data_IF_224953839510
#
_entry.id   IF_224953839510
#
_cell.length_a   1.000
_cell.length_b   1.000
_cell.length_c   1.000
_cell.angle_alpha   90.00
_cell.angle_beta   90.00
_cell.angle_gamma   90.00
#
_symmetry.space_group_name_H-M   'P 1'
#
loop_
_entity.id
_entity.type
_entity.pdbx_description
1 polymer ?
#
# COMPACT_ATOMS: atom_id res chain seq x y z
N UNK A 1 -7.08 -8.18 20.64
CA UNK A 1 -7.76 -9.17 20.23
C UNK A 1 -8.48 -8.62 19.66
N UNK A 2 -9.92 -7.40 20.51
CA UNK A 2 -10.63 -6.68 19.81
C UNK A 2 -10.54 -5.82 18.65
N UNK A 3 -9.14 -5.08 18.70
CA UNK A 3 -8.82 -4.50 17.58
C UNK A 3 -8.40 -5.04 16.30
N UNK A 4 -8.11 -6.46 16.46
CA UNK A 4 -7.81 -7.08 15.26
C UNK A 4 -8.88 -7.97 14.97
N UNK A 5 -9.70 -7.95 15.41
CA UNK A 5 -11.08 -8.85 14.88
C UNK A 5 -12.27 -7.81 14.47
N UNK A 6 -11.96 -6.37 14.83
CA UNK A 6 -12.48 -5.18 14.05
C UNK A 6 -11.98 -4.86 12.96
N UNK A 7 -10.80 -5.07 12.93
CA UNK A 7 -9.71 -4.84 11.50
C UNK A 7 -10.16 -5.99 10.81
N UNK A 8 -10.20 -7.47 10.75
CA UNK A 8 -10.97 -8.07 10.17
C UNK A 8 -12.40 -7.84 9.35
N UNK A 9 -13.48 -7.41 10.09
CA UNK A 9 -14.40 -7.47 10.20
C UNK A 9 -14.65 -6.46 8.90
N UNK A 10 -14.07 -4.83 9.24
CA UNK A 10 -14.70 -3.75 8.68
C UNK A 10 -13.55 -3.66 7.26
N UNK A 11 -12.54 -4.17 7.65
CA UNK A 11 -11.93 -4.34 6.09
C UNK A 11 -12.37 -5.09 5.10
N UNK A 12 -12.43 -5.90 5.88
CA UNK A 12 -13.43 -7.12 4.58
C UNK A 12 -14.59 -6.93 4.35
N UNK A 13 -15.44 -5.78 4.98
CA UNK A 13 -16.81 -5.88 4.68
C UNK A 13 -16.65 -4.74 3.81
N UNK A 14 -15.98 -3.79 4.17
CA UNK A 14 -15.32 -2.60 3.54
C UNK A 14 -14.87 -2.69 1.27
N UNK A 15 -13.83 -3.28 1.47
CA UNK A 15 -12.71 -3.79 0.63
C UNK A 15 -14.03 -4.60 -0.45
N UNK A 16 -14.69 -5.70 0.40
CA UNK A 16 -15.88 -6.16 -0.71
C UNK A 16 -17.14 -5.90 -0.73
N UNK A 17 -17.58 -4.68 -0.51
CA UNK A 17 -18.52 -3.65 -0.68
C UNK A 17 -17.82 -2.89 -2.24
N UNK A 18 -16.93 -2.01 -1.36
CA UNK A 18 -16.38 -0.34 -2.07
C UNK A 18 -15.44 -1.19 -3.28
N UNK A 19 -14.60 -2.49 -2.74
CA UNK A 19 -13.84 -2.58 -4.56
C UNK A 19 -14.34 -3.04 -5.62
N UNK A 20 -15.31 -3.71 -5.84
CA UNK A 20 -16.26 -3.83 -7.39
C UNK A 20 -16.83 -2.54 -7.71
N UNK A 21 -17.62 -1.40 -6.76
CA UNK A 21 -17.44 0.16 -6.85
C UNK A 21 -16.96 0.87 -7.57
N UNK A 22 -15.29 0.38 -6.61
CA UNK A 22 -14.48 1.32 -6.84
C UNK A 22 -13.74 1.29 -8.78
N UNK A 23 -14.00 0.07 -8.61
CA UNK A 23 -13.56 -0.70 -10.18
C UNK A 23 -14.45 -0.20 -11.49
N UNK A 24 -15.83 -0.01 -11.01
CA UNK A 24 -17.07 0.38 -11.70
C UNK A 24 -16.52 2.22 -11.96
N UNK A 25 -15.86 2.73 -11.02
CA UNK A 25 -15.77 4.37 -10.97
C UNK A 25 -14.68 5.06 -11.75
N UNK A 26 -13.72 4.32 -11.48
CA UNK A 26 -12.50 4.71 -11.87
C UNK A 26 -12.32 4.98 -13.34
N UNK A 27 -11.89 5.90 -13.81
CA UNK A 27 -11.74 6.50 -15.52
C UNK A 27 -10.60 5.30 -15.87
N UNK A 28 -11.03 4.70 -16.92
CA UNK A 28 -9.82 3.68 -17.57
C UNK A 28 -8.72 4.63 -18.19
N UNK A 29 -7.64 4.08 -18.42
CA UNK A 29 -6.55 4.94 -18.50
C UNK A 29 -6.31 4.80 -20.09
N UNK A 30 -6.00 6.14 -19.90
CA UNK A 30 -5.81 6.80 -22.13
C UNK A 30 -4.88 5.37 -22.34
N UNK A 31 -5.30 4.66 -23.38
CA UNK A 31 -4.12 3.19 -23.75
C UNK A 31 -3.66 4.46 -25.25
N UNK A 32 -2.03 3.99 -25.78
CA UNK A 32 -1.45 4.79 -26.15
C UNK A 32 -2.13 3.61 -27.56
N UNK A 33 -1.98 3.84 -28.77
CA UNK A 33 -2.35 3.08 -29.58
C UNK A 33 -1.78 1.97 -30.08
N UNK A 34 -2.47 0.44 -30.24
CA UNK A 34 -1.93 -0.77 -29.92
C UNK A 34 -1.37 -1.35 -28.53
N UNK A 35 -1.70 -0.70 -27.48
CA UNK A 35 -2.00 -1.54 -26.47
C UNK A 35 -3.38 -1.83 -25.68
N UNK A 36 -3.61 -3.56 -25.60
CA UNK A 36 -4.72 -4.18 -25.42
C UNK A 36 -4.24 -4.04 -23.77
N UNK A 37 -5.20 -3.09 -23.14
CA UNK A 37 -5.30 -3.89 -21.59
C UNK A 37 -6.78 -4.17 -21.26
N UNK A 38 -6.52 -5.28 -19.66
CA UNK A 38 -7.94 -5.57 -19.50
C UNK A 38 -8.99 -3.73 -19.09
N UNK A 39 -10.09 -3.75 -18.94
CA UNK A 39 -10.66 -3.04 -18.42
C UNK A 39 -10.68 -2.80 -16.72
N UNK A 40 -10.83 -1.79 -16.46
CA UNK A 40 -10.84 -1.73 -14.78
C UNK A 40 -12.17 -2.25 -14.61
N UNK A 41 -13.00 -2.21 -15.55
CA UNK A 41 -15.16 -2.71 -15.67
C UNK A 41 -14.99 -3.93 -15.37
N UNK A 42 -14.01 -4.66 -16.37
CA UNK A 42 -13.91 -5.55 -16.84
C UNK A 42 -13.47 -6.72 -15.09
N UNK A 43 -12.76 -6.02 -14.67
CA UNK A 43 -12.14 -6.93 -13.49
C UNK A 43 -13.00 -6.43 -12.31
N UNK A 44 -14.25 -5.99 -12.11
CA UNK A 44 -15.19 -5.52 -11.17
C UNK A 44 -16.13 -6.79 -11.25
N UNK A 45 -15.48 -8.40 -11.46
CA UNK A 45 -16.49 -9.52 -10.94
C UNK A 45 -16.17 -9.57 -9.25
N UNK A 46 -17.26 -10.74 -9.06
CA UNK A 46 -17.45 -11.40 -7.97
C UNK A 46 -16.35 -11.50 -7.51
N UNK A 47 -15.69 -12.26 -8.13
CA UNK A 47 -14.28 -12.76 -7.50
C UNK A 47 -13.46 -11.48 -7.34
N UNK A 48 -12.89 -10.46 -7.89
CA UNK A 48 -12.25 -9.31 -7.09
C UNK A 48 -12.64 -8.92 -6.18
N UNK A 49 -14.01 -9.02 -5.24
CA UNK A 49 -14.69 -8.96 -4.30
C UNK A 49 -14.14 -9.67 -3.48
N UNK A 50 -14.17 -10.85 -3.35
CA UNK A 50 -13.58 -11.60 -2.66
C UNK A 50 -12.29 -11.62 -2.19
N UNK A 51 -11.52 -11.80 -3.51
CA UNK A 51 -9.81 -11.41 -3.09
C UNK A 51 -9.20 -10.14 -2.46
N UNK A 52 -10.11 -8.66 -3.21
CA UNK A 52 -9.68 -7.69 -1.87
C UNK A 52 -10.25 -7.77 -0.49
N UNK A 53 -11.67 -8.19 -0.35
CA UNK A 53 -12.46 -8.55 1.05
C UNK A 53 -11.14 -9.69 2.06
N UNK A 54 -10.50 -10.62 1.43
CA UNK A 54 -9.70 -11.77 2.00
C UNK A 54 -8.29 -10.76 2.28
N UNK A 55 -7.71 -10.21 1.23
CA UNK A 55 -6.66 -9.51 1.50
C UNK A 55 -6.64 -8.28 2.75
N UNK A 56 -7.87 -7.65 2.77
CA UNK A 56 -8.02 -6.29 3.37
C UNK A 56 -8.75 -6.90 4.82
N UNK A 57 -9.19 -8.55 4.86
CA UNK A 57 -9.43 -8.92 6.14
C UNK A 57 -8.32 -9.07 7.09
N UNK A 58 -7.32 -9.82 6.21
CA UNK A 58 -5.95 -10.30 6.56
C UNK A 58 -5.49 -9.41 7.86
N UNK A 59 -4.86 -8.76 5.90
CA UNK A 59 -4.18 -7.26 6.59
C UNK A 59 -4.88 -6.33 7.96
N UNK A 60 -6.07 -5.71 7.88
CA UNK A 60 -6.84 -5.77 8.67
C UNK A 60 -6.52 -5.84 9.82
N UNK A 61 -7.11 -6.90 9.88
CA UNK A 61 -6.83 -8.39 11.56
C UNK A 61 -5.38 -8.16 12.05
N UNK A 62 -4.08 -8.31 11.18
CA UNK A 62 -2.70 -8.68 11.54
C UNK A 62 -2.58 -6.55 12.24
N UNK A 63 -2.94 -6.06 11.37
CA UNK A 63 -2.53 -4.41 11.82
C UNK A 63 -3.21 -4.12 12.94
N UNK A 64 -4.55 -4.15 13.09
CA UNK A 64 -5.29 -3.62 14.16
C UNK A 64 -5.17 -4.65 15.40
N UNK A 65 -4.34 -6.21 15.31
CA UNK A 65 -3.80 -6.81 16.18
C UNK A 65 -2.69 -6.06 17.30
N UNK A 66 -1.84 -5.62 15.60
CA UNK A 66 -0.53 -5.41 16.23
C UNK A 66 -1.06 -3.63 16.60
N UNK A 67 -1.64 -3.08 16.07
CA UNK A 67 -1.58 -1.49 16.55
C UNK A 67 -2.36 -1.12 18.15
N UNK A 68 -3.69 -2.14 18.23
CA UNK A 68 -4.49 -1.84 19.05
C UNK A 68 -5.50 -0.98 18.76
N UNK A 69 -6.27 -0.16 19.51
CA UNK A 69 -6.84 0.88 19.50
C UNK A 69 -5.97 2.37 19.38
N UNK A 70 -5.16 2.24 18.69
CA UNK A 70 -4.09 3.49 18.57
C UNK A 70 -4.71 4.70 17.82
N UNK A 71 -4.25 5.85 17.76
CA UNK A 71 -4.61 6.81 17.09
C UNK A 71 -4.26 6.36 15.30
N UNK A 72 -3.43 5.73 15.12
CA UNK A 72 -2.78 5.53 13.60
C UNK A 72 -4.14 4.46 13.17
N UNK A 73 -4.68 3.74 13.97
CA UNK A 73 -5.42 2.46 13.54
C UNK A 73 -6.11 3.08 12.39
N UNK A 74 -6.81 4.18 12.56
CA UNK A 74 -7.78 5.05 11.60
C UNK A 74 -7.17 4.76 9.96
N UNK A 75 -6.11 5.08 10.38
CA UNK A 75 -5.77 6.00 8.91
C UNK A 75 -4.83 4.55 8.21
N UNK A 76 -4.63 3.72 9.46
CA UNK A 76 -4.17 2.32 8.51
C UNK A 76 -5.10 0.75 8.16
N UNK A 77 -6.44 1.19 8.48
CA UNK A 77 -7.68 0.62 8.26
C UNK A 77 -8.33 0.86 6.76
N UNK A 78 -8.51 2.35 6.76
CA UNK A 78 -8.18 3.02 5.18
C UNK A 78 -7.36 2.43 4.27
N UNK A 79 -5.99 2.63 4.46
CA UNK A 79 -4.95 2.15 4.10
C UNK A 79 -5.10 1.21 3.52
N UNK A 80 -5.42 -0.26 4.35
CA UNK A 80 -5.72 -1.40 3.76
C UNK A 80 -6.89 -1.74 3.11
N UNK A 81 -7.65 -0.91 3.24
CA UNK A 81 -8.65 -0.94 1.93
C UNK A 81 -8.69 -0.90 0.93
N UNK A 82 -8.18 0.73 0.53
CA UNK A 82 -7.65 1.18 -0.73
C UNK A 82 -6.50 0.75 -0.86
N UNK A 83 -5.64 -0.25 -0.25
CA UNK A 83 -4.32 -0.99 -0.92
C UNK A 83 -4.49 -2.08 -1.00
N UNK A 84 -5.73 -2.90 -0.52
CA UNK A 84 -6.18 -3.91 -1.27
C UNK A 84 -6.66 -4.20 -2.59
N UNK A 85 -7.75 -3.21 -3.37
CA UNK A 85 -7.89 -2.57 -4.27
C UNK A 85 -6.72 -2.37 -5.19
N UNK A 86 -5.57 -1.39 -4.67
CA UNK A 86 -4.66 -1.16 -5.41
C UNK A 86 -3.96 -2.54 -6.41
N UNK A 87 -3.74 -3.02 -5.21
CA UNK A 87 -2.70 -3.95 -4.97
C UNK A 87 -3.40 -5.62 -6.22
N UNK A 88 -4.73 -5.52 -6.17
CA UNK A 88 -5.32 -6.28 -6.98
C UNK A 88 -5.79 -5.97 -8.78
N UNK A 89 -5.89 -4.35 -8.58
CA UNK A 89 -5.62 -3.75 -9.91
C UNK A 89 -4.28 -4.33 -10.59
N UNK A 90 -3.01 -3.95 -9.42
CA UNK A 90 -1.55 -3.31 -10.29
C UNK A 90 -1.42 -5.77 -10.95
N UNK A 91 -1.91 -6.19 -9.86
CA UNK A 91 -1.29 -7.52 -10.28
C UNK A 91 -1.60 -8.13 -11.15
N UNK A 92 -3.56 -7.25 -12.00
CA UNK A 92 -3.52 -7.70 -12.88
C UNK A 92 -3.53 -6.76 -14.04
N UNK A 93 -3.15 -5.37 -13.96
CA UNK A 93 -2.63 -4.64 -15.05
C UNK A 93 -1.66 -3.99 -15.14
N UNK A 94 -0.66 -4.03 -13.76
CA UNK A 94 0.20 -3.24 -13.72
C UNK A 94 0.33 -1.99 -13.94
N UNK A 95 -0.85 -1.68 -13.18
CA UNK A 95 -1.39 0.19 -13.24
C UNK A 95 -1.58 0.13 -11.81
N UNK A 96 -1.26 1.62 -11.41
CA UNK A 96 -1.87 2.30 -10.18
C UNK A 96 -2.24 3.09 -10.31
N UNK A 97 -3.88 3.33 -10.54
CA UNK A 97 -4.92 4.66 -10.69
C UNK A 97 -4.71 5.30 -9.64
N UNK A 98 -4.64 6.92 -10.14
CA UNK A 98 -4.35 7.81 -9.09
C UNK A 98 -5.39 8.13 -8.67
N UNK A 99 -6.80 8.00 -9.36
CA UNK A 99 -8.22 7.89 -8.81
C UNK A 99 -8.26 7.60 -7.21
N UNK A 100 -7.74 6.54 -6.74
CA UNK A 100 -7.72 6.01 -6.03
C UNK A 100 -6.90 6.53 -4.86
N UNK A 101 -5.44 6.78 -5.55
CA UNK A 101 -4.02 6.99 -4.45
C UNK A 101 -4.89 8.47 -4.12
N UNK A 102 -5.00 9.40 -4.25
CA UNK A 102 -4.99 10.62 -4.42
C UNK A 102 -5.69 10.67 -3.05
N UNK A 103 -6.73 10.18 -3.08
CA UNK A 103 -8.16 10.22 -2.01
C UNK A 103 -7.94 9.49 -0.78
N UNK A 104 -7.22 8.66 -1.06
CA UNK A 104 -6.52 8.25 0.06
C UNK A 104 -5.19 8.80 1.22
N UNK A 105 -4.59 9.21 -0.19
CA UNK A 105 -4.03 10.45 1.05
C UNK A 105 -4.08 11.13 1.65
N UNK A 106 -5.41 11.95 1.10
CA UNK A 106 -6.17 13.03 1.71
C UNK A 106 -6.63 12.31 3.27
N UNK A 107 -7.06 10.87 2.95
CA UNK A 107 -7.90 10.48 4.28
C UNK A 107 -7.17 9.98 4.73
N UNK A 108 -6.37 9.41 4.84
CA UNK A 108 -5.20 9.03 5.11
C UNK A 108 -4.45 9.80 6.16
N UNK A 109 -4.10 11.29 5.54
CA UNK A 109 -3.34 12.36 6.18
C UNK A 109 -4.42 13.00 7.29
N UNK A 110 -5.67 13.12 6.95
CA UNK A 110 -6.81 13.99 7.79
C UNK A 110 -6.70 12.64 8.98
N UNK A 111 -6.78 11.81 8.69
CA UNK A 111 -6.82 10.48 10.03
C UNK A 111 -5.61 10.67 11.09
N UNK A 112 -4.19 10.74 10.58
CA UNK A 112 -3.23 10.69 11.31
C UNK A 112 -2.77 12.05 11.98
N UNK A 113 -3.34 13.16 11.22
CA UNK A 113 -3.58 14.43 11.28
C UNK A 113 -4.40 14.41 13.03
N UNK A 114 -5.82 14.01 12.93
CA UNK A 114 -6.67 13.86 13.79
C UNK A 114 -6.04 13.14 14.89
N UNK A 115 -5.68 11.84 14.66
CA UNK A 115 -5.14 10.89 15.37
C UNK A 115 -3.96 11.76 16.46
N UNK A 116 -2.99 12.39 15.96
CA UNK A 116 -1.90 13.15 16.42
C UNK A 116 -2.40 14.14 17.29
N UNK A 117 -3.80 15.03 16.84
CA UNK A 117 -3.89 15.50 17.81
C UNK A 117 -4.63 15.40 19.36
N UNK A 118 -5.30 14.31 18.88
CA UNK A 118 -6.29 13.71 19.97
C UNK A 118 -5.28 12.95 20.77
N UNK A 119 -4.16 12.15 20.47
CA UNK A 119 -3.17 11.88 21.37
C UNK A 119 -1.92 12.70 21.95
N UNK A 120 -1.77 13.69 20.88
CA UNK A 120 -0.69 14.66 21.63
C UNK A 120 0.40 14.34 20.72
N UNK A 121 0.62 13.42 19.48
CA UNK A 121 1.97 12.80 18.81
C UNK A 121 2.11 13.73 17.52
N UNK A 122 2.35 14.72 18.05
CA UNK A 122 2.82 15.73 16.89
C UNK A 122 4.16 15.45 16.30
N UNK A 123 4.64 14.90 17.09
CA UNK A 123 6.42 14.42 17.23
C UNK A 123 6.01 13.10 15.55
N UNK A 124 5.42 12.39 16.32
CA UNK A 124 4.49 11.31 15.11
C UNK A 124 4.18 12.18 13.44
N UNK A 125 3.56 12.64 13.47
CA UNK A 125 2.71 13.62 12.68
C UNK A 125 3.49 13.69 11.43
N UNK A 126 5.24 14.59 12.37
CA UNK A 126 6.51 15.75 11.76
C UNK A 126 7.28 14.53 10.98
N UNK A 127 7.31 13.46 11.67
CA UNK A 127 8.49 12.45 10.87
C UNK A 127 7.21 11.63 9.79
N UNK A 128 5.87 11.78 10.06
CA UNK A 128 5.19 10.58 9.06
C UNK A 128 5.54 11.92 7.66
N UNK A 129 5.38 13.23 8.14
CA UNK A 129 5.51 14.48 6.64
C UNK A 129 6.83 14.04 6.29
N UNK A 130 8.41 14.11 6.54
CA UNK A 130 8.90 13.90 6.67
C UNK A 130 9.59 13.10 5.80
N UNK A 131 8.88 11.70 6.19
CA UNK A 131 8.88 10.27 5.81
C UNK A 131 8.39 10.00 3.90
N UNK A 132 7.04 10.56 4.12
CA UNK A 132 6.00 11.12 3.24
C UNK A 132 6.79 11.47 1.89
N UNK A 133 7.57 12.71 2.37
CA UNK A 133 8.31 13.45 1.20
C UNK A 133 9.64 12.54 0.72
N UNK A 134 10.29 11.89 1.69
CA UNK A 134 11.24 11.84 1.49
C UNK A 134 11.05 10.25 0.69
N UNK A 135 10.36 9.40 0.88
CA UNK A 135 9.86 8.23 0.09
C UNK A 135 9.42 8.18 -0.92
N UNK A 136 8.57 9.05 -1.00
CA UNK A 136 8.17 10.07 -2.82
C UNK A 136 9.70 10.56 -3.34
N UNK A 137 10.39 11.64 -2.73
CA UNK A 137 11.36 11.55 -3.64
C UNK A 137 12.62 10.70 -3.80
N UNK A 138 12.66 9.63 -2.95
CA UNK A 138 13.29 8.31 -3.30
C UNK A 138 13.27 6.96 -4.82
N UNK A 139 11.70 7.06 -4.59
CA UNK A 139 11.09 6.69 -5.65
C UNK A 139 10.87 7.53 -6.95
N UNK A 140 10.48 9.03 -6.81
CA UNK A 140 10.66 9.55 -7.60
C UNK A 140 12.03 9.80 -8.75
N UNK A 141 13.18 9.89 -7.93
CA UNK A 141 14.21 9.94 -8.29
C UNK A 141 14.70 8.44 -9.02
N UNK A 142 14.13 7.10 -8.76
CA UNK A 142 14.63 6.02 -9.47
C UNK A 142 13.90 5.95 -10.71
N UNK A 143 12.51 6.81 -10.55
CA UNK A 143 11.59 6.55 -11.44
C UNK A 143 12.78 7.80 -12.66
N UNK A 144 12.91 8.60 -12.41
CA UNK A 144 13.79 10.00 -13.21
C UNK A 144 15.06 8.61 -13.52
N UNK A 145 16.06 8.13 -12.91
CA UNK A 145 17.20 7.66 -13.62
C UNK A 145 16.76 6.28 -14.20
N UNK A 146 15.76 5.56 -13.82
CA UNK A 146 14.99 4.27 -14.59
C UNK A 146 14.00 4.50 -14.80
N UNK A 147 13.81 4.90 -16.23
CA UNK A 147 12.28 5.29 -16.61
C UNK A 147 11.77 3.89 -17.17
N UNK A 148 12.04 2.66 -16.99
CA UNK A 148 11.48 1.73 -17.49
C UNK A 148 11.60 0.51 -16.33
N UNK A 149 11.82 0.73 -15.23
CA UNK A 149 11.70 0.10 -14.03
C UNK A 149 10.86 0.52 -12.98
N UNK A 150 10.76 1.70 -12.65
CA UNK A 150 9.89 1.96 -11.74
C UNK A 150 7.90 2.57 -12.32
N UNK A 151 7.21 2.90 -12.26
CA UNK A 151 5.90 3.13 -12.71
C UNK A 151 5.74 3.93 -11.60
N UNK A 152 5.84 5.30 -12.59
CA UNK A 152 4.66 6.45 -11.75
C UNK A 152 4.08 6.53 -10.73
N UNK A 153 2.98 5.42 -10.76
CA UNK A 153 2.45 4.92 -9.73
C UNK A 153 3.14 4.32 -8.45
N UNK A 154 4.15 3.64 -8.44
CA UNK A 154 4.93 3.10 -7.64
C UNK A 154 5.36 4.76 -6.91
N UNK A 155 5.62 5.72 -7.48
CA UNK A 155 6.35 6.79 -6.92
C UNK A 155 5.27 7.33 -5.62
N UNK A 156 4.24 6.99 -6.34
CA UNK A 156 3.21 7.63 -5.36
C UNK A 156 2.57 7.05 -4.67
N UNK A 157 2.36 5.70 -4.60
CA UNK A 157 2.53 5.01 -3.50
C UNK A 157 3.34 4.73 -2.53
N UNK A 158 4.40 4.74 -2.97
CA UNK A 158 6.08 5.16 -2.10
C UNK A 158 5.42 6.00 -0.86
N UNK A 159 5.06 7.29 -1.37
CA UNK A 159 4.69 8.45 -0.35
C UNK A 159 3.94 8.24 0.56
N UNK A 160 2.99 7.51 -0.07
CA UNK A 160 1.57 7.36 1.19
C UNK A 160 1.97 6.20 2.13
N UNK A 161 2.68 5.10 1.65
CA UNK A 161 3.11 3.91 2.55
C UNK A 161 4.40 4.79 3.59
N UNK A 162 5.38 5.59 2.75
CA UNK A 162 6.15 5.82 3.94
C UNK A 162 5.34 7.04 4.85
N UNK A 163 4.36 7.91 4.00
CA UNK A 163 3.69 8.52 5.51
C UNK A 163 3.27 8.10 6.47
N UNK A 164 2.78 6.55 6.38
CA UNK A 164 1.84 5.76 7.08
C UNK A 164 2.55 5.23 7.70
N UNK A 165 3.64 4.65 7.32
CA UNK A 165 4.69 3.96 8.09
C UNK A 165 5.55 4.47 9.04
N UNK A 166 5.77 5.54 8.19
CA UNK A 166 7.08 6.74 9.11
C UNK A 166 5.89 7.61 10.37
N UNK A 167 4.71 7.26 10.40
CA UNK A 167 3.81 8.04 12.01
C UNK A 167 4.29 7.05 12.54
N UNK A 168 4.06 5.88 12.41
CA UNK A 168 4.78 4.56 13.49
C UNK A 168 6.29 5.19 13.69
N UNK A 169 7.38 4.99 13.18
CA UNK A 169 8.59 5.06 13.64
C UNK A 169 10.02 4.84 12.62
N UNK A 170 10.65 5.04 12.62
CA UNK A 170 11.60 4.75 11.22
C UNK A 170 12.15 3.60 11.33
N UNK A 171 11.89 2.46 12.25
CA UNK A 171 12.09 1.36 12.45
C UNK A 171 10.97 0.41 11.48
N UNK A 172 9.56 1.16 11.76
CA UNK A 172 8.73 0.62 10.75
C UNK A 172 8.86 1.49 9.22
N UNK A 173 9.30 2.44 8.71
CA UNK A 173 9.45 2.82 7.79
C UNK A 173 10.27 1.84 7.28
N UNK A 174 11.99 1.95 7.89
CA UNK A 174 12.67 0.99 7.16
C UNK A 174 12.43 -0.59 7.06
N UNK A 175 11.77 -0.96 7.87
CA UNK A 175 11.01 -2.77 7.60
C UNK A 175 9.92 -2.55 6.30
N UNK A 176 9.50 -1.93 6.29
CA UNK A 176 7.92 -1.80 5.60
C UNK A 176 8.55 -1.26 4.20
N UNK A 177 9.50 -0.60 3.74
CA UNK A 177 10.16 -0.06 2.67
C UNK A 177 10.94 -0.53 1.81
N UNK A 178 12.39 -1.07 2.47
CA UNK A 178 13.32 -2.12 2.57
C UNK A 178 12.69 -3.54 1.93
N UNK A 179 11.75 -3.98 3.16
CA UNK A 179 11.45 -5.42 3.09
C UNK A 179 10.37 -5.62 1.96
N UNK A 180 9.58 -4.75 1.41
CA UNK A 180 8.98 -4.36 0.86
C UNK A 180 9.51 -4.68 -1.15
N UNK A 181 10.33 -3.81 -0.86
CA UNK A 181 11.51 -3.75 -2.21
C UNK A 181 12.30 -4.99 -2.15
N UNK A 182 12.83 -5.53 -1.42
CA UNK A 182 13.33 -6.97 -1.01
C UNK A 182 13.13 -8.26 -1.53
N UNK A 183 11.05 -8.04 -0.84
CA UNK A 183 10.05 -8.90 -1.47
C UNK A 183 10.05 -9.00 -2.96
N UNK A 184 9.70 -7.83 -3.53
CA UNK A 184 9.82 -7.64 -5.00
C UNK A 184 10.94 -8.05 -5.56
N UNK A 185 12.13 -7.90 -5.60
CA UNK A 185 12.79 -8.27 -5.81
C UNK A 185 13.36 -9.31 -6.19
N UNK A 186 13.22 -10.19 -4.96
CA UNK A 186 13.73 -11.55 -5.00
C UNK A 186 12.52 -12.45 -4.94
N UNK A 187 11.45 -12.17 -5.67
CA UNK A 187 10.27 -12.69 -6.46
C UNK A 187 10.56 -12.38 -7.50
N UNK A 188 10.50 -11.15 -8.05
CA UNK A 188 10.65 -10.74 -8.92
C UNK A 188 11.82 -11.53 -10.07
N UNK A 189 12.98 -11.87 -9.56
CA UNK A 189 14.23 -12.65 -9.87
C UNK A 189 13.39 -14.24 -10.08
N UNK A 190 12.97 -14.66 -9.22
CA UNK A 190 12.54 -16.01 -9.15
C UNK A 190 11.70 -16.23 -10.02
N UNK A 191 10.45 -15.88 -10.45
CA UNK A 191 9.30 -15.61 -11.22
C UNK A 191 10.04 -15.32 -12.58
N UNK A 192 11.10 -14.25 -13.05
CA UNK A 192 11.65 -14.17 -14.33
C UNK A 192 12.61 -15.58 -14.75
N UNK A 193 13.39 -16.20 -13.88
CA UNK A 193 13.95 -17.52 -13.68
C UNK A 193 13.41 -18.55 -14.11
N UNK A 194 12.31 -18.76 -13.19
CA UNK A 194 10.95 -19.80 -13.88
C UNK A 194 10.15 -19.78 -15.06
N UNK A 195 10.83 -18.35 -15.75
CA UNK A 195 10.00 -18.27 -17.20
C UNK A 195 8.50 -17.85 -17.17
N UNK A 196 7.98 -17.37 -15.84
CA UNK A 196 6.88 -16.88 -15.56
C UNK A 196 6.25 -15.55 -15.89
N UNK A 197 7.56 -14.69 -16.07
CA UNK A 197 7.45 -12.88 -16.62
C UNK A 197 8.45 -12.99 -17.66
N UNK A 198 8.31 -12.41 -18.84
CA UNK A 198 9.35 -12.48 -19.70
C UNK A 198 10.10 -10.68 -19.47
N UNK A 199 11.38 -11.19 -19.68
CA UNK A 199 12.28 -10.02 -19.03
C UNK A 199 12.05 -9.01 -19.81
N UNK A 200 11.05 -8.54 -20.46
CA UNK A 200 10.67 -6.80 -21.00
C UNK A 200 9.15 -6.76 -20.16
N UNK A 201 8.69 -7.41 -19.92
CA UNK A 201 7.49 -7.25 -18.45
C UNK A 201 7.51 -6.53 -17.97
N UNK A 202 6.84 -5.22 -17.45
CA UNK A 202 7.01 -4.16 -16.10
C UNK A 202 6.23 -5.69 -15.05
N UNK A 203 7.04 -5.69 -14.20
CA UNK A 203 6.56 -6.69 -12.92
C UNK A 203 6.12 -5.87 -12.09
N UNK A 204 4.49 -6.63 -11.31
CA UNK A 204 3.62 -5.99 -10.71
C UNK A 204 4.66 -5.17 -9.35
N UNK A 205 4.78 -3.89 -8.87
CA UNK A 205 5.56 -3.65 -7.58
C UNK A 205 5.04 -3.87 -6.48
N UNK A 206 3.54 -2.64 -6.76
CA UNK A 206 2.68 -2.28 -6.03
C UNK A 206 2.43 -3.75 -5.09
N UNK A 207 1.84 -4.67 -5.23
CA UNK A 207 1.90 -5.95 -3.95
C UNK A 207 2.85 -6.15 -3.09
N UNK A 208 3.81 -6.23 -3.66
CA UNK A 208 5.18 -6.50 -2.52
C UNK A 208 5.20 -4.95 -1.62
N UNK A 209 5.63 -4.03 -1.94
CA UNK A 209 4.76 -2.85 -1.36
C UNK A 209 4.19 -2.56 0.06
N UNK A 210 3.09 -2.98 -0.70
CA UNK A 210 1.87 -2.88 0.04
C UNK A 210 2.03 -4.52 1.47
N UNK A 211 2.21 -5.47 0.95
CA UNK A 211 2.73 -6.34 1.67
C UNK A 211 3.86 -6.35 2.31
N UNK A 212 5.14 -5.42 2.24
CA UNK A 212 6.39 -4.80 2.99
C UNK A 212 5.81 -3.71 4.05
N UNK A 213 4.78 -2.75 3.20
CA UNK A 213 4.14 -2.11 4.47
C UNK A 213 3.32 -3.12 5.80
N UNK A 214 2.79 -3.86 5.69
CA UNK A 214 1.84 -4.85 6.75
C UNK A 214 3.13 -5.35 7.57
N UNK A 215 4.43 -5.85 6.93
CA UNK A 215 5.55 -6.30 7.60
C UNK A 215 6.26 -5.11 8.61
N UNK A 216 6.53 -4.27 7.74
CA UNK A 216 7.02 -2.99 8.58
C UNK A 216 6.04 -2.78 10.05
N UNK A 217 4.97 -2.48 9.66
CA UNK A 217 3.88 -2.59 11.00
C UNK A 217 4.15 -3.60 11.94
N UNK A 218 4.36 -4.74 11.47
CA UNK A 218 4.21 -5.98 12.75
C UNK A 218 6.05 -5.92 12.60
N UNK A 219 6.50 -5.93 12.09
CA UNK A 219 8.26 -6.12 12.97
C UNK A 219 8.99 -5.04 12.90
N UNK A 220 8.44 -3.45 12.25
CA UNK A 220 9.33 -2.83 12.15
C UNK A 220 9.86 -1.90 14.05
N UNK A 221 8.79 -2.16 14.60
CA UNK A 221 9.23 -2.06 16.29
C UNK A 221 10.39 -2.84 16.85
N UNK A 222 10.53 -3.70 16.31
CA UNK A 222 11.78 -4.90 17.37
C UNK A 222 13.18 -3.96 16.07
N UNK A 223 13.12 -3.63 15.22
CA UNK A 223 13.95 -3.00 14.82
C UNK A 223 14.88 -1.60 15.73
N UNK A 224 13.60 -1.13 15.59
CA UNK A 224 13.86 0.07 16.58
C UNK A 224 15.04 -0.38 17.95
N UNK A 225 14.33 -1.39 18.44
CA UNK A 225 15.03 -1.84 19.67
C UNK A 225 16.23 -2.26 19.87
N UNK A 226 16.62 -2.94 18.68
CA UNK A 226 17.95 -3.47 18.29
C UNK A 226 19.25 -1.97 17.93
N UNK A 227 18.81 -0.96 17.21
CA UNK A 227 19.64 -0.01 17.14
C UNK A 227 19.53 1.41 18.43
N UNK A 228 18.42 1.42 19.44
CA UNK A 228 17.91 2.23 20.69
C UNK A 228 18.27 1.61 21.82
N UNK A 229 18.76 0.51 21.64
CA UNK A 229 19.16 -0.34 23.12
C UNK A 229 20.13 -0.60 23.10
#
# INVERSE_FOLDING_TARGET
MAAGAVGVVLCGAAAFLLGPWLLRRIPEPELDEGQTKILYAELARRRAAWWCAGLAAVSGGLIGWRLGFSAALVAWLVLVVSGSVLGYIDARTRYLPSAIIWPTYLVVGVALVVGAAVAGEWGSLRRAAIAGVVGFGVFYLLWWLIPRGVGFGDVRLSGLLSMALGYLGWGQLVAGMYGGFLLGAVLGIVLTAAKVFRRKEMFPFGPFMLAGAVAGVLFGGQLEGLYLG
#
